data_IF_447007797837
#
_entry.id   IF_447007797837
#
_cell.length_a   1.000
_cell.length_b   1.000
_cell.length_c   1.000
_cell.angle_alpha   90.00
_cell.angle_beta   90.00
_cell.angle_gamma   90.00
#
_symmetry.space_group_name_H-M   'P 1'
#
loop_
_entity.id
_entity.type
_entity.pdbx_description
1 polymer ?
#
# COMPACT_ATOMS: atom_id res chain seq x y z
N UNK A 1 -10.81 -27.90 12.04
CA UNK A 1 -10.18 -26.85 13.05
C UNK A 1 -11.45 -25.88 12.70
N UNK A 2 -12.86 -25.63 13.69
CA UNK A 2 -13.60 -24.17 13.02
C UNK A 2 -13.17 -23.51 14.08
N UNK A 3 -12.72 -22.28 13.32
CA UNK A 3 -12.52 -21.32 14.26
C UNK A 3 -13.80 -21.08 14.77
N UNK A 4 -13.98 -20.40 16.33
CA UNK A 4 -14.75 -20.00 17.16
C UNK A 4 -15.58 -19.13 16.45
N UNK A 5 -16.92 -18.96 16.42
CA UNK A 5 -18.07 -18.29 16.04
C UNK A 5 -17.36 -16.71 15.95
N UNK A 6 -17.49 -15.75 14.78
CA UNK A 6 -16.61 -14.26 15.27
C UNK A 6 -17.75 -13.61 15.62
N UNK A 7 -17.51 -12.78 16.81
CA UNK A 7 -17.94 -11.90 17.75
C UNK A 7 -18.05 -10.56 17.55
N UNK A 8 -17.07 -10.19 16.83
CA UNK A 8 -16.56 -9.05 16.20
C UNK A 8 -16.38 -8.70 14.96
N UNK A 9 -16.19 -7.34 14.20
CA UNK A 9 -16.08 -7.40 12.50
C UNK A 9 -14.59 -7.46 12.26
N UNK A 10 -13.58 -7.51 13.02
CA UNK A 10 -12.21 -8.00 12.50
C UNK A 10 -12.59 -9.37 12.49
N UNK A 11 -13.03 -10.36 13.14
CA UNK A 11 -12.85 -11.54 13.37
C UNK A 11 -13.74 -12.26 11.88
N UNK A 12 -14.61 -11.48 11.51
CA UNK A 12 -16.20 -11.36 10.25
C UNK A 12 -14.81 -11.38 9.31
N UNK A 13 -14.12 -10.20 9.10
CA UNK A 13 -13.50 -9.94 8.29
C UNK A 13 -11.85 -10.78 8.14
N UNK A 14 -11.60 -11.10 8.97
CA UNK A 14 -10.02 -12.90 9.17
C UNK A 14 -10.99 -13.66 8.30
N UNK A 15 -12.14 -14.10 8.72
CA UNK A 15 -12.95 -15.31 8.49
C UNK A 15 -12.96 -15.01 7.16
N UNK A 16 -13.46 -14.14 6.65
CA UNK A 16 -14.26 -13.66 5.11
C UNK A 16 -12.78 -13.85 4.33
N UNK A 17 -11.49 -13.27 4.35
CA UNK A 17 -10.46 -13.39 4.14
C UNK A 17 -9.85 -15.20 3.81
N UNK A 18 -9.50 -15.58 4.86
CA UNK A 18 -9.04 -17.39 4.53
C UNK A 18 -10.66 -17.57 3.97
N UNK A 19 -11.64 -18.21 3.74
CA UNK A 19 -12.04 -18.45 2.86
C UNK A 19 -12.15 -18.06 1.53
N UNK A 20 -11.71 -16.64 1.36
CA UNK A 20 -11.17 -16.25 -0.09
C UNK A 20 -9.97 -16.76 -0.25
N UNK A 21 -9.20 -16.88 0.05
CA UNK A 21 -8.03 -16.40 0.08
C UNK A 21 -7.23 -18.29 -0.70
N UNK A 22 -7.93 -19.14 -0.43
CA UNK A 22 -7.55 -20.36 -0.70
C UNK A 22 -5.90 -20.63 -0.61
N UNK A 23 -5.49 -20.25 1.16
CA UNK A 23 -4.76 -20.47 1.60
C UNK A 23 -4.31 -21.96 2.63
N UNK A 24 -3.55 -22.70 2.54
CA UNK A 24 -3.43 -24.26 2.41
C UNK A 24 -3.66 -24.16 4.26
N UNK A 25 -4.01 -24.66 4.98
CA UNK A 25 -4.18 -25.50 6.37
C UNK A 25 -2.52 -25.20 6.84
N UNK A 26 -1.85 -25.87 6.07
CA UNK A 26 -0.02 -25.44 6.60
C UNK A 26 0.48 -25.42 5.48
N UNK A 27 1.47 -25.28 5.31
CA UNK A 27 2.79 -25.03 4.11
C UNK A 27 3.47 -26.42 3.82
N UNK A 28 3.70 -26.46 4.96
CA UNK A 28 4.47 -28.33 4.45
C UNK A 28 3.70 -29.55 4.96
N UNK A 29 3.72 -30.11 4.14
CA UNK A 29 2.60 -31.62 4.39
C UNK A 29 3.43 -32.54 5.63
N UNK A 30 4.92 -32.29 5.90
CA UNK A 30 5.21 -32.84 6.65
C UNK A 30 5.75 -31.94 7.82
N UNK A 31 5.91 -32.08 8.93
CA UNK A 31 6.78 -31.53 9.81
C UNK A 31 5.55 -30.91 11.15
N UNK A 32 6.37 -30.09 12.39
CA UNK A 32 5.35 -29.57 13.15
C UNK A 32 4.04 -29.09 12.50
N UNK A 33 2.63 -29.04 13.11
CA UNK A 33 1.36 -28.35 12.47
C UNK A 33 0.87 -28.04 13.91
N UNK A 34 1.48 -27.26 14.65
CA UNK A 34 1.06 -26.90 15.60
C UNK A 34 0.10 -25.40 15.76
N UNK A 35 1.02 -24.98 14.79
CA UNK A 35 -0.20 -23.43 13.90
C UNK A 35 -0.82 -23.79 12.81
N UNK A 36 -1.96 -23.32 12.56
CA UNK A 36 -2.23 -22.80 11.17
C UNK A 36 -1.98 -22.02 10.48
N UNK A 37 -2.19 -21.71 9.26
CA UNK A 37 -1.93 -20.55 8.09
C UNK A 37 -2.84 -19.41 8.89
N UNK A 38 -4.02 -19.62 9.02
CA UNK A 38 -4.71 -18.59 9.20
C UNK A 38 -4.71 -18.02 10.60
N UNK A 39 -4.45 -19.05 11.46
CA UNK A 39 -3.35 -18.42 12.89
C UNK A 39 -2.50 -17.63 12.41
N UNK A 40 -1.75 -17.95 12.25
CA UNK A 40 -0.67 -16.79 11.65
C UNK A 40 -0.93 -16.01 11.06
N UNK A 41 -1.56 -15.91 10.50
CA UNK A 41 -1.96 -14.51 9.50
C UNK A 41 -3.02 -13.77 10.28
N UNK A 42 -3.37 -14.26 11.11
CA UNK A 42 -4.65 -13.19 12.10
C UNK A 42 -3.15 -12.96 13.04
N UNK A 43 -2.31 -13.60 13.83
CA UNK A 43 -1.44 -13.04 14.68
C UNK A 43 -0.39 -11.90 13.97
N UNK A 44 -0.40 -12.05 12.92
CA UNK A 44 0.75 -10.90 12.29
C UNK A 44 -0.05 -9.98 12.03
N UNK A 45 -1.52 -10.15 11.82
CA UNK A 45 -2.69 -9.08 11.29
C UNK A 45 -2.58 -8.16 12.71
N UNK A 46 -2.70 -9.17 14.07
CA UNK A 46 -3.34 -8.57 15.05
C UNK A 46 -1.79 -8.12 15.77
N UNK A 47 -0.45 -8.16 15.57
CA UNK A 47 0.45 -7.61 15.78
C UNK A 47 0.57 -6.06 15.35
N UNK A 48 0.60 -6.01 13.60
CA UNK A 48 0.38 -4.87 13.20
C UNK A 48 -0.79 -3.88 13.85
N UNK A 49 -1.82 -4.25 14.13
CA UNK A 49 -2.54 -3.63 14.76
C UNK A 49 -2.51 -2.67 16.10
N UNK A 50 -1.45 -3.87 16.84
CA UNK A 50 -1.04 -3.28 18.06
C UNK A 50 0.08 -1.87 18.15
N UNK A 51 0.83 -2.25 17.25
CA UNK A 51 1.85 -1.20 17.02
C UNK A 51 3.54 -1.87 17.94
N UNK A 52 3.04 -2.85 18.67
CA UNK A 52 4.12 -3.05 19.61
C UNK A 52 5.66 -3.87 19.26
N UNK A 53 6.75 -4.17 19.76
CA UNK A 53 7.43 -4.79 19.17
C UNK A 53 6.92 -6.25 19.88
N UNK A 54 7.49 -7.29 18.55
CA UNK A 54 7.19 -8.91 19.10
C UNK A 54 7.13 -9.14 20.30
N UNK A 55 8.38 -8.49 21.16
CA UNK A 55 7.95 -8.96 22.93
C UNK A 55 6.35 -8.53 23.77
N UNK A 56 6.75 -7.57 23.01
CA UNK A 56 6.03 -6.57 24.08
C UNK A 56 4.15 -7.16 23.30
N UNK A 57 3.79 -7.08 22.65
CA UNK A 57 2.41 -7.61 21.88
C UNK A 57 2.54 -9.31 22.26
N UNK A 58 3.31 -10.15 22.31
CA UNK A 58 3.51 -11.32 23.27
C UNK A 58 2.57 -11.61 24.30
N UNK A 59 3.59 -10.49 25.49
CA UNK A 59 3.34 -10.46 27.03
C UNK A 59 2.50 -9.46 27.38
N UNK A 60 1.99 -8.53 26.73
CA UNK A 60 0.83 -7.15 26.84
C UNK A 60 -0.23 -7.80 25.47
N UNK A 61 -0.03 -7.98 25.05
CA UNK A 61 -1.91 -8.38 23.86
C UNK A 61 -2.00 -9.84 23.61
N UNK A 62 -1.01 -10.56 23.43
CA UNK A 62 -1.80 -11.97 23.09
C UNK A 62 -1.77 -13.04 24.23
N UNK A 63 -0.65 -12.76 25.37
CA UNK A 63 -1.34 -13.79 26.58
C UNK A 63 -2.78 -13.40 27.24
N UNK A 64 -3.31 -12.00 27.05
CA UNK A 64 -4.03 -11.64 27.97
C UNK A 64 -5.59 -11.59 27.24
N UNK A 65 -5.05 -12.13 26.01
CA UNK A 65 -6.10 -12.08 24.97
C UNK A 65 -7.34 -12.85 24.60
N UNK A 66 -8.68 -12.37 24.51
CA UNK A 66 -9.33 -13.28 23.72
C UNK A 66 -9.17 -13.90 22.37
N UNK A 67 -8.20 -13.48 21.80
CA UNK A 67 -7.70 -14.00 21.10
C UNK A 67 -7.21 -15.46 20.73
N UNK A 68 -6.67 -15.80 21.90
CA UNK A 68 -6.40 -17.31 21.97
C UNK A 68 -7.14 -18.00 21.99
N UNK A 69 -8.33 -17.90 22.40
CA UNK A 69 -9.84 -18.62 22.58
C UNK A 69 -9.99 -18.65 21.40
N UNK A 70 -10.26 -17.62 20.42
CA UNK A 70 -11.19 -17.29 19.30
C UNK A 70 -9.87 -18.15 18.05
N UNK A 71 -9.04 -17.82 17.74
CA UNK A 71 -8.22 -18.70 17.30
C UNK A 71 -7.57 -20.37 17.43
N UNK A 72 -8.46 -20.29 18.77
CA UNK A 72 -8.29 -21.74 19.24
C UNK A 72 -6.75 -22.17 19.49
N UNK A 73 -6.04 -21.38 19.76
CA UNK A 73 -4.75 -21.98 19.83
C UNK A 73 -4.15 -22.41 21.22
N UNK A 74 -3.25 -23.56 21.61
CA UNK A 74 -3.17 -24.49 22.22
C UNK A 74 -2.02 -24.09 23.30
N UNK A 75 -0.83 -23.05 22.69
CA UNK A 75 0.30 -23.09 22.72
C UNK A 75 0.51 -21.23 22.15
N UNK A 76 1.04 -20.03 23.15
CA UNK A 76 1.35 -19.45 22.83
C UNK A 76 2.52 -18.86 22.51
N UNK A 77 2.84 -18.67 20.75
CA UNK A 77 3.93 -18.74 19.89
C UNK A 77 5.15 -17.86 20.56
N UNK A 78 6.42 -18.55 21.05
CA UNK A 78 7.64 -17.42 21.30
C UNK A 78 7.71 -16.59 20.57
N UNK A 79 8.58 -15.50 20.78
CA UNK A 79 8.99 -14.25 19.73
C UNK A 79 9.69 -14.69 18.39
N UNK A 80 10.95 -16.04 18.88
CA UNK A 80 11.26 -16.71 17.78
C UNK A 80 10.10 -17.02 16.40
N UNK A 81 9.52 -17.74 16.97
CA UNK A 81 8.37 -18.04 16.38
C UNK A 81 7.61 -17.35 15.47
N UNK A 82 6.85 -16.42 16.21
CA UNK A 82 6.45 -15.38 15.59
C UNK A 82 7.52 -14.62 14.70
N UNK A 83 8.72 -14.42 14.98
CA UNK A 83 9.48 -13.92 13.73
C UNK A 83 10.11 -14.78 12.50
N UNK A 84 9.89 -16.09 12.69
CA UNK A 84 9.97 -16.58 11.32
C UNK A 84 8.53 -16.83 10.97
N UNK A 85 6.94 -16.77 11.62
CA UNK A 85 6.42 -16.28 10.40
C UNK A 85 6.22 -15.28 9.55
N UNK A 86 6.92 -14.20 9.71
CA UNK A 86 6.95 -13.30 9.14
C UNK A 86 7.91 -13.07 7.78
N UNK A 87 8.67 -14.48 8.04
CA UNK A 87 9.90 -14.66 7.06
C UNK A 87 9.05 -15.86 5.95
N UNK A 88 7.76 -16.59 6.36
CA UNK A 88 7.22 -17.80 6.22
C UNK A 88 6.45 -17.22 4.81
N UNK A 89 6.10 -16.21 5.03
CA UNK A 89 4.64 -15.72 4.11
C UNK A 89 6.02 -14.98 2.66
N UNK A 90 5.98 -15.59 1.74
CA UNK A 90 6.03 -14.96 0.60
C UNK A 90 5.42 -13.39 0.29
N UNK A 91 6.54 -12.96 -0.76
CA UNK A 91 5.35 -11.79 -0.94
C UNK A 91 4.07 -12.10 -1.91
N UNK A 92 4.48 -13.24 -3.07
CA UNK A 92 3.78 -13.24 -3.61
C UNK A 92 1.97 -13.53 -2.45
N UNK A 93 2.12 -14.47 -1.64
CA UNK A 93 1.25 -14.79 -0.75
C UNK A 93 0.38 -13.50 0.03
N UNK A 94 1.69 -12.32 0.20
CA UNK A 94 1.36 -11.25 1.10
C UNK A 94 0.29 -10.39 -0.25
N UNK A 95 0.62 -10.21 -1.28
CA UNK A 95 -0.33 -9.38 -2.30
C UNK A 95 -1.11 -10.34 -2.43
N UNK A 96 -1.46 -11.79 -2.60
CA UNK A 96 -2.43 -12.44 -3.06
C UNK A 96 -3.74 -11.99 -1.48
N UNK A 97 -3.18 -12.03 -0.58
CA UNK A 97 -4.40 -11.56 0.47
C UNK A 97 -4.46 -10.33 0.47
N UNK A 98 -3.87 -8.98 0.25
CA UNK A 98 -4.03 -8.04 0.20
C UNK A 98 -4.84 -7.58 -0.96
N UNK A 99 -4.75 -8.24 -2.17
CA UNK A 99 -5.42 -8.03 -3.10
C UNK A 99 -6.92 -8.22 -2.77
N UNK A 100 -7.62 -9.54 -1.57
CA UNK A 100 -8.95 -9.65 -1.64
C UNK A 100 -9.76 -8.30 -0.97
N UNK A 101 -8.71 -7.42 -0.50
CA UNK A 101 -9.64 -6.39 0.25
C UNK A 101 -9.46 -5.11 -0.68
N UNK A 102 -9.08 -5.01 -1.80
CA UNK A 102 -9.13 -4.27 -2.88
C UNK A 102 -11.11 -4.42 -3.56
N UNK A 103 -11.62 -2.97 -3.36
CA UNK A 103 -12.67 -2.80 -3.84
C UNK A 103 -12.87 -3.16 -5.16
N UNK A 104 -13.97 -3.96 -5.80
CA UNK A 104 -14.40 -3.68 -7.00
C UNK A 104 -14.47 -3.35 -8.45
N UNK A 105 -15.29 -2.32 -7.94
CA UNK A 105 -15.69 -1.16 -8.58
C UNK A 105 -14.34 0.02 -8.03
N UNK A 106 -13.49 0.59 -8.99
CA UNK A 106 -12.52 1.87 -8.59
C UNK A 106 -12.42 2.78 -10.28
N UNK A 107 -13.21 3.83 -10.20
CA UNK A 107 -13.22 4.73 -10.89
C UNK A 107 -12.26 5.83 -11.34
N UNK A 108 -11.38 6.55 -9.76
CA UNK A 108 -10.63 7.37 -9.65
C UNK A 108 -9.36 7.45 -8.79
N UNK A 109 -8.11 6.78 -9.41
CA UNK A 109 -7.27 6.87 -8.33
C UNK A 109 -6.03 7.66 -8.22
N UNK A 110 -4.94 7.60 -7.53
CA UNK A 110 -3.93 8.30 -7.43
C UNK A 110 -2.65 7.96 -6.73
N UNK A 111 -1.67 8.11 -7.52
CA UNK A 111 -0.29 7.47 -7.31
C UNK A 111 0.87 8.94 -6.49
N UNK A 112 1.51 8.83 -5.42
CA UNK A 112 2.63 9.35 -4.82
C UNK A 112 3.55 8.37 -4.10
N UNK A 113 4.58 9.44 -4.31
CA UNK A 113 5.88 8.19 -3.16
C UNK A 113 5.99 9.24 -2.52
N UNK A 114 6.42 8.61 -1.04
CA UNK A 114 6.60 8.64 0.52
C UNK A 114 8.18 8.29 0.52
N UNK A 115 8.99 9.02 1.33
CA UNK A 115 9.60 8.03 2.33
C UNK A 115 8.97 7.47 3.56
N UNK A 116 9.82 6.33 4.36
CA UNK A 116 8.79 5.87 5.39
C UNK A 116 10.41 5.46 6.37
N UNK A 117 10.79 6.10 7.37
CA UNK A 117 12.04 5.89 7.94
C UNK A 117 11.96 4.29 8.67
N UNK A 118 13.38 3.74 7.99
CA UNK A 118 13.27 2.35 7.89
C UNK A 118 14.91 2.46 9.44
N UNK A 119 14.88 1.69 10.09
CA UNK A 119 16.55 1.27 11.16
C UNK A 119 16.96 2.34 10.89
N UNK A 120 17.10 2.88 12.21
CA UNK A 120 17.97 4.49 13.02
C UNK A 120 19.11 3.73 13.34
N UNK A 121 20.37 4.57 12.79
CA UNK A 121 21.43 5.04 13.57
C UNK A 121 21.21 5.41 14.94
N UNK A 122 22.02 4.43 16.07
CA UNK A 122 21.76 5.41 17.58
C UNK A 122 22.77 6.69 16.97
N UNK A 123 22.39 7.96 17.61
CA UNK A 123 22.61 9.11 17.86
C UNK A 123 23.69 8.96 18.33
N UNK A 124 24.05 8.32 19.15
CA UNK A 124 25.69 7.81 20.21
C UNK A 124 26.89 7.15 19.01
N UNK A 125 26.22 6.57 17.97
CA UNK A 125 27.32 6.05 17.33
C UNK A 125 27.08 7.17 15.73
N UNK A 126 26.47 7.88 15.53
CA UNK A 126 26.53 8.79 14.65
C UNK A 126 27.42 9.98 14.93
N UNK A 127 27.23 10.59 16.35
CA UNK A 127 28.54 11.50 16.95
C UNK A 127 29.82 10.64 17.27
N UNK A 128 30.07 9.15 17.41
CA UNK A 128 30.79 8.84 17.66
C UNK A 128 31.85 8.71 16.24
N UNK A 129 31.13 8.81 14.80
CA UNK A 129 31.58 8.55 14.02
C UNK A 129 31.96 10.08 13.62
N UNK A 130 31.31 11.39 13.65
CA UNK A 130 31.64 12.64 13.32
C UNK A 130 32.83 12.49 14.29
N UNK A 131 32.85 12.63 15.50
CA UNK A 131 33.88 12.55 16.60
C UNK A 131 35.55 11.93 15.86
N UNK A 132 35.36 10.77 15.50
CA UNK A 132 36.53 9.96 14.72
C UNK A 132 36.98 10.56 13.27
N UNK A 133 36.18 11.17 12.39
CA UNK A 133 36.87 11.49 11.43
C UNK A 133 36.72 10.64 10.07
N UNK A 134 35.30 9.43 10.86
CA UNK A 134 35.28 8.86 9.46
C UNK A 134 34.60 9.68 8.07
N UNK A 135 34.96 9.32 7.16
CA UNK A 135 34.67 10.01 6.01
C UNK A 135 32.79 9.25 5.81
N UNK A 136 32.11 10.70 5.58
CA UNK A 136 30.81 10.39 5.48
C UNK A 136 29.78 9.65 5.75
N UNK A 137 29.48 8.89 6.57
CA UNK A 137 28.28 8.05 7.20
C UNK A 137 27.57 7.84 5.72
N UNK A 138 27.19 6.40 5.22
CA UNK A 138 26.46 6.19 3.97
C UNK A 138 24.65 6.94 4.25
N UNK A 139 24.70 7.20 3.36
CA UNK A 139 23.21 7.55 3.80
C UNK A 139 22.08 6.72 4.70
N UNK A 140 21.49 7.48 5.47
CA UNK A 140 20.72 7.27 6.17
C UNK A 140 19.70 6.04 5.36
N UNK A 141 19.28 4.74 5.36
CA UNK A 141 18.59 3.98 4.67
C UNK A 141 17.08 4.19 4.97
N UNK A 142 16.84 5.23 4.01
CA UNK A 142 15.07 5.26 4.21
C UNK A 142 14.91 4.36 2.80
N UNK A 143 13.31 4.12 3.26
CA UNK A 143 12.92 3.12 2.60
C UNK A 143 11.90 4.29 1.63
N UNK A 144 11.93 4.18 0.40
CA UNK A 144 10.70 4.93 -0.33
C UNK A 144 9.88 4.24 -1.11
N UNK A 145 8.64 4.55 -0.86
CA UNK A 145 7.15 3.78 -1.28
C UNK A 145 6.47 4.36 -2.10
N UNK A 146 6.18 3.53 -2.86
CA UNK A 146 4.91 4.73 -3.97
C UNK A 146 3.36 3.72 -3.52
N UNK A 147 2.76 4.66 -3.31
CA UNK A 147 1.22 4.17 -3.12
C UNK A 147 0.35 3.82 -4.29
N UNK A 148 -0.66 3.47 -4.71
CA UNK A 148 -1.69 3.71 -5.79
C UNK A 148 -2.83 3.48 -5.23
N UNK A 149 -3.45 4.28 -4.72
CA UNK A 149 -4.69 4.44 -4.30
C UNK A 149 -6.10 4.50 -4.72
N UNK A 150 -7.20 3.98 -4.34
CA UNK A 150 -8.44 5.09 -4.51
C UNK A 150 -8.80 5.86 -4.20
N UNK A 151 -9.37 6.86 -4.92
CA UNK A 151 -9.34 8.47 -4.36
C UNK A 151 -11.00 8.18 -3.74
N UNK A 152 -11.55 7.58 -3.99
CA UNK A 152 -13.02 7.51 -3.03
C UNK A 152 -13.21 7.20 -2.26
N UNK A 153 -12.68 5.97 -2.13
CA UNK A 153 -13.19 5.26 -0.76
C UNK A 153 -11.44 4.70 -0.16
N UNK A 154 -10.01 5.76 -0.33
CA UNK A 154 -9.19 5.40 0.02
C UNK A 154 -8.76 4.62 0.11
N UNK A 155 -8.89 3.49 -0.59
CA UNK A 155 -8.04 1.97 -0.51
C UNK A 155 -6.81 1.98 -1.04
N UNK A 156 -6.05 1.51 -0.51
CA UNK A 156 -4.73 1.31 -1.03
C UNK A 156 -4.49 0.19 -2.20
N UNK A 157 -4.60 0.11 -3.35
CA UNK A 157 -4.98 -0.81 -4.67
C UNK A 157 -3.09 -1.18 -4.94
N UNK A 158 -2.23 -0.87 -4.99
CA UNK A 158 -0.97 -1.61 -5.05
C UNK A 158 0.19 -0.23 -4.69
N UNK A 159 1.01 -0.86 -4.05
CA UNK A 159 2.49 -0.43 -3.81
C UNK A 159 3.89 -0.98 -4.13
N UNK A 160 4.92 0.37 -4.48
CA UNK A 160 6.21 -0.90 -4.14
C UNK A 160 7.41 0.10 -3.54
N UNK A 161 8.20 -0.35 -3.18
CA UNK A 161 9.54 -0.38 -2.12
C UNK A 161 10.49 -0.64 -2.77
N UNK A 162 10.96 0.84 -2.71
CA UNK A 162 12.81 0.89 -2.70
C UNK A 162 13.83 1.42 -1.77
N UNK A 163 15.28 0.58 -1.52
CA UNK A 163 16.04 1.38 -1.06
C UNK A 163 16.93 2.57 -1.49
N UNK A 164 16.51 2.72 -3.01
CA UNK A 164 17.79 3.56 -3.92
C UNK A 164 16.98 5.01 -4.24
N UNK A 165 17.80 6.18 -4.38
CA UNK A 165 16.97 7.62 -5.00
C UNK A 165 16.21 6.93 -6.42
N UNK A 166 15.71 5.59 -6.95
CA UNK A 166 14.79 5.25 -7.98
C UNK A 166 14.13 6.94 -7.75
N UNK A 167 14.12 6.97 -9.72
CA UNK A 167 12.86 7.65 -9.88
C UNK A 167 11.56 7.45 -9.93
N UNK A 168 10.41 8.33 -9.60
CA UNK A 168 9.06 7.82 -9.25
C UNK A 168 8.29 7.53 -10.44
N UNK A 169 8.76 7.87 -11.67
CA UNK A 169 8.20 7.02 -12.32
C UNK A 169 8.67 5.76 -12.93
N UNK A 170 9.81 5.35 -12.58
CA UNK A 170 10.13 4.15 -12.49
C UNK A 170 9.42 3.01 -11.51
N UNK A 171 9.19 3.42 -10.54
CA UNK A 171 8.17 2.63 -9.66
C UNK A 171 7.19 2.71 -9.81
N UNK A 172 5.92 3.70 -10.61
CA UNK A 172 5.07 3.87 -11.17
C UNK A 172 4.86 2.56 -12.49
N UNK A 173 6.07 2.55 -13.10
CA UNK A 173 5.48 1.88 -14.10
C UNK A 173 5.46 0.39 -13.85
N UNK A 174 6.34 0.17 -12.63
CA UNK A 174 5.80 -1.38 -12.58
C UNK A 174 4.47 -1.66 -11.43
N UNK A 175 4.31 -0.32 -10.69
CA UNK A 175 2.45 -0.36 -9.96
C UNK A 175 1.65 -0.80 -11.61
N UNK A 176 1.74 -0.09 -12.29
CA UNK A 176 0.98 0.32 -13.47
C UNK A 176 0.96 -0.85 -14.74
N UNK A 177 2.44 -1.56 -14.84
CA UNK A 177 1.98 -2.78 -15.51
C UNK A 177 1.56 -3.84 -14.39
N UNK A 178 1.52 -4.11 -13.26
CA UNK A 178 0.79 -4.85 -12.51
C UNK A 178 -1.21 -4.52 -12.64
N UNK A 179 -1.27 -3.41 -12.88
CA UNK A 179 -2.62 -3.47 -12.21
C UNK A 179 -3.47 -4.08 -13.57
N UNK A 180 -4.50 -4.49 -12.48
CA UNK A 180 -5.63 -5.45 -13.82
C UNK A 180 -6.85 -4.47 -13.34
N UNK A 181 -7.18 -3.66 -12.69
CA UNK A 181 -8.44 -2.31 -12.96
C UNK A 181 -8.48 -1.83 -13.73
N UNK A 182 -9.17 -1.73 -14.90
CA UNK A 182 -9.31 -0.97 -16.32
C UNK A 182 -10.55 -0.07 -16.30
N UNK A 183 -10.20 0.75 -17.35
CA UNK A 183 -11.08 1.99 -17.45
C UNK A 183 -11.29 2.85 -16.21
N UNK A 184 -10.01 2.92 -15.64
CA UNK A 184 -10.36 3.86 -14.05
C UNK A 184 -8.98 5.57 -14.86
N UNK A 185 -9.59 6.42 -14.42
CA UNK A 185 -8.51 7.87 -13.96
C UNK A 185 -7.25 7.51 -12.92
N UNK A 186 -6.23 7.92 -13.26
CA UNK A 186 -5.66 8.11 -12.57
C UNK A 186 -4.52 9.83 -12.64
N UNK A 187 -4.02 9.74 -11.15
CA UNK A 187 -3.88 11.40 -10.86
C UNK A 187 -2.43 11.04 -10.53
N UNK A 188 -1.43 11.71 -10.76
CA UNK A 188 -0.04 12.19 -9.99
C UNK A 188 0.32 13.70 -9.96
N UNK A 189 1.40 13.24 -8.73
CA UNK A 189 1.92 14.92 -9.29
C UNK A 189 3.18 15.23 -10.63
N UNK A 190 4.15 16.25 -10.44
CA UNK A 190 4.61 16.85 -11.48
C UNK A 190 5.83 15.69 -11.73
N UNK A 191 6.22 14.94 -10.62
CA UNK A 191 7.55 14.13 -10.64
C UNK A 191 7.06 13.07 -11.64
N UNK A 192 6.07 12.50 -12.20
CA UNK A 192 5.62 11.67 -12.69
C UNK A 192 5.05 11.77 -14.13
N UNK A 193 5.77 13.04 -14.75
CA UNK A 193 5.01 14.13 -15.54
C UNK A 193 6.54 12.77 -17.00
N UNK A 194 5.93 12.00 -17.30
CA UNK A 194 6.94 10.90 -18.60
C UNK A 194 5.70 10.49 -19.67
N UNK A 195 5.98 10.88 -20.89
CA UNK A 195 5.20 10.46 -22.05
C UNK A 195 4.72 8.66 -21.66
N UNK A 196 6.24 8.34 -21.87
CA UNK A 196 6.22 6.67 -21.27
C UNK A 196 5.46 6.06 -20.31
N UNK A 197 5.46 6.94 -19.38
CA UNK A 197 4.22 6.51 -18.37
C UNK A 197 3.09 6.56 -18.50
N UNK A 198 2.43 7.65 -19.57
CA UNK A 198 1.31 7.54 -20.10
C UNK A 198 0.84 6.83 -20.87
N UNK A 199 2.03 6.05 -21.66
CA UNK A 199 1.69 4.87 -22.76
C UNK A 199 1.29 4.08 -21.84
N UNK A 200 2.61 3.70 -20.98
CA UNK A 200 2.55 2.34 -20.18
C UNK A 200 0.80 2.46 -19.21
N UNK A 201 0.79 3.57 -18.68
CA UNK A 201 -0.73 3.56 -18.04
C UNK A 201 -1.71 3.27 -19.13
N UNK A 202 -1.98 3.76 -20.20
CA UNK A 202 -3.03 3.37 -21.17
C UNK A 202 -3.08 2.29 -21.25
N UNK A 203 -2.37 1.19 -22.08
CA UNK A 203 -1.88 -0.30 -21.80
C UNK A 203 -2.67 -0.96 -21.25
N UNK A 204 -2.23 -0.47 -19.79
CA UNK A 204 -3.08 -1.14 -18.72
C UNK A 204 -4.38 -0.48 -18.46
N UNK A 205 -4.90 0.46 -19.37
CA UNK A 205 -6.52 0.47 -18.95
C UNK A 205 -6.67 2.15 -17.98
N UNK A 206 -5.27 2.68 -17.63
CA UNK A 206 -4.99 4.10 -16.95
C UNK A 206 -5.23 5.00 -17.59
N UNK A 207 -6.49 5.57 -17.67
CA UNK A 207 -6.60 7.26 -18.02
C UNK A 207 -5.47 7.94 -17.04
N UNK A 208 -4.43 8.53 -17.62
CA UNK A 208 -3.40 9.12 -16.38
C UNK A 208 -3.25 10.18 -16.82
N UNK A 209 -2.92 11.33 -15.42
CA UNK A 209 -2.99 12.70 -15.50
C UNK A 209 -1.92 13.08 -14.58
N UNK A 210 -0.70 13.79 -15.68
CA UNK A 210 0.14 14.51 -14.34
C UNK A 210 0.65 15.99 -15.05
N UNK A 211 0.40 16.93 -13.89
CA UNK A 211 0.56 18.08 -14.66
C UNK A 211 2.06 18.46 -15.04
N UNK A 212 2.22 19.09 -16.44
CA UNK A 212 3.60 18.63 -16.93
C UNK A 212 4.70 20.16 -16.42
N UNK A 213 5.67 19.70 -16.40
CA UNK A 213 6.87 19.91 -15.47
C UNK A 213 6.88 21.40 -16.36
N UNK A 214 7.49 22.20 -15.44
CA UNK A 214 7.86 23.80 -16.28
C UNK A 214 9.40 23.42 -16.75
N UNK A 215 9.25 24.09 -18.63
CA UNK A 215 10.45 23.18 -18.62
C UNK A 215 11.47 24.70 -18.84
N UNK A 216 12.55 24.65 -18.52
CA UNK A 216 13.84 25.97 -19.01
C UNK A 216 13.22 26.02 -20.02
N UNK A 217 13.54 27.57 -20.04
CA UNK A 217 13.21 28.60 -21.14
C UNK A 217 15.03 28.51 -22.04
N UNK A 218 15.68 27.69 -21.54
CA UNK A 218 16.95 28.17 -21.90
C UNK A 218 17.22 26.93 -23.14
N UNK A 219 16.16 25.66 -22.99
CA UNK A 219 16.31 24.70 -23.65
C UNK A 219 15.56 24.09 -24.48
N UNK A 220 14.44 25.13 -25.02
CA UNK A 220 13.35 24.89 -25.96
C UNK A 220 12.67 26.45 -26.48
N UNK A 221 13.06 26.32 -27.84
CA UNK A 221 12.49 27.63 -28.47
C UNK A 221 10.81 27.31 -28.55
N UNK A 222 10.21 26.06 -28.45
CA UNK A 222 8.73 25.87 -28.46
C UNK A 222 8.56 25.32 -26.96
N UNK A 223 7.42 26.31 -26.28
CA UNK A 223 6.94 25.70 -25.08
C UNK A 223 6.18 24.52 -25.18
N UNK A 224 5.88 24.00 -26.02
CA UNK A 224 5.23 22.93 -25.81
C UNK A 224 5.82 21.27 -25.40
N UNK A 225 5.11 20.74 -24.41
CA UNK A 225 5.87 19.79 -24.32
C UNK A 225 6.00 18.32 -25.21
N UNK A 226 7.36 17.66 -25.47
CA UNK A 226 7.87 16.36 -26.53
C UNK A 226 6.43 15.52 -25.78
N UNK A 227 5.62 14.80 -26.64
CA UNK A 227 5.05 13.75 -26.59
C UNK A 227 2.93 14.28 -26.81
N UNK A 228 2.35 13.22 -26.77
CA UNK A 228 0.93 13.63 -27.27
C UNK A 228 0.41 13.73 -26.18
N UNK A 229 0.84 12.64 -25.08
CA UNK A 229 -0.09 12.85 -23.87
C UNK A 229 0.26 14.05 -22.74
N UNK A 230 1.82 14.39 -23.05
CA UNK A 230 1.96 15.50 -22.05
C UNK A 230 1.20 16.58 -22.61
N UNK A 231 1.05 16.69 -24.24
CA UNK A 231 0.45 17.68 -24.64
C UNK A 231 -1.11 18.03 -24.35
N UNK A 232 -1.70 16.55 -24.24
CA UNK A 232 -3.04 16.50 -23.73
C UNK A 232 -3.36 17.08 -22.24
N UNK A 233 -2.10 16.77 -21.40
CA UNK A 233 -2.50 17.17 -20.22
C UNK A 233 -2.47 18.49 -19.88
N UNK A 234 -1.55 19.27 -20.76
CA UNK A 234 -1.41 20.73 -20.51
C UNK A 234 -2.46 21.38 -21.09
N UNK A 235 -2.88 21.26 -21.99
CA UNK A 235 -4.25 21.61 -23.07
C UNK A 235 -5.41 21.69 -22.08
N UNK A 236 -5.66 19.81 -21.55
CA UNK A 236 -6.80 19.42 -21.54
C UNK A 236 -6.55 18.95 -19.89
N UNK A 237 -6.62 20.14 -18.83
CA UNK A 237 -6.32 19.11 -17.51
C UNK A 237 -7.67 18.86 -16.64
N UNK A 238 -8.22 17.52 -16.33
CA UNK A 238 -9.15 17.34 -15.47
C UNK A 238 -9.82 18.26 -14.77
N UNK A 239 -10.89 18.54 -14.32
CA UNK A 239 -11.44 19.23 -13.17
C UNK A 239 -11.16 18.45 -11.72
N UNK A 240 -11.18 17.22 -11.69
CA UNK A 240 -11.01 16.61 -10.58
C UNK A 240 -9.20 16.71 -10.21
N UNK A 241 -8.63 17.34 -10.82
CA UNK A 241 -7.01 17.09 -10.69
C UNK A 241 -6.36 17.49 -9.34
N UNK A 242 -7.62 18.25 -8.77
CA UNK A 242 -6.99 18.53 -7.60
C UNK A 242 -7.53 17.44 -6.24
N UNK A 243 -7.85 16.53 -6.63
CA UNK A 243 -8.21 14.99 -5.92
C UNK A 243 -7.31 14.16 -5.61
N UNK A 244 -5.75 14.41 -6.36
CA UNK A 244 -4.88 13.83 -5.85
C UNK A 244 -3.98 13.84 -4.55
N UNK A 245 -4.72 14.99 -3.89
CA UNK A 245 -3.88 15.26 -2.38
C UNK A 245 -4.88 14.40 -1.56
N UNK A 246 -5.85 13.62 -1.78
CA UNK A 246 -6.20 12.24 -1.33
C UNK A 246 -5.03 11.32 -0.86
N UNK A 247 -4.38 11.26 -1.79
CA UNK A 247 -3.04 10.34 -1.45
C UNK A 247 -1.97 10.25 -0.47
N UNK A 248 -1.91 11.95 -0.52
CA UNK A 248 -1.21 12.41 0.67
C UNK A 248 -1.63 12.28 2.11
N UNK A 249 -3.43 12.29 2.08
CA UNK A 249 -4.24 12.19 2.95
C UNK A 249 -3.73 10.45 3.76
N UNK A 250 -3.54 9.80 2.51
CA UNK A 250 -3.70 8.18 3.18
C UNK A 250 -2.10 7.75 3.71
N UNK A 251 -1.53 8.56 2.92
CA UNK A 251 0.12 8.44 3.32
C UNK A 251 0.19 9.42 4.98
N UNK A 252 -0.14 10.39 5.13
CA UNK A 252 -0.38 10.57 6.38
C UNK A 252 -0.96 9.76 7.24
N UNK A 253 -2.06 9.39 6.89
CA UNK A 253 -3.19 8.20 8.29
C UNK A 253 -1.82 6.82 8.32
N UNK A 254 -0.93 6.52 7.16
CA UNK A 254 -0.53 5.43 7.07
C UNK A 254 0.66 5.76 8.25
N UNK A 255 1.17 6.54 8.09
CA UNK A 255 2.60 7.10 8.71
C UNK A 255 1.82 7.17 10.04
N UNK A 256 1.11 8.38 10.83
CA UNK A 256 0.82 8.62 12.01
C UNK A 256 0.37 7.02 12.86
N UNK A 257 -0.71 6.53 12.04
CA UNK A 257 -0.89 5.91 13.21
C UNK A 257 -0.99 4.32 12.89
N UNK A 258 0.38 3.75 11.81
CA UNK A 258 0.61 2.43 12.07
C UNK A 258 1.88 1.71 12.00
N UNK A 259 3.00 2.86 10.55
CA UNK A 259 4.53 2.86 10.43
C UNK A 259 4.61 3.85 10.78
N UNK A 260 5.30 3.56 12.07
CA UNK A 260 6.54 5.10 12.30
C UNK A 260 7.78 4.76 11.98
N UNK A 261 7.78 3.77 11.87
CA UNK A 261 9.42 3.14 10.77
C UNK A 261 9.55 1.71 10.93
N UNK A 262 10.16 0.95 9.58
CA UNK A 262 10.08 -0.07 9.31
C UNK A 262 11.32 -0.67 10.36
N UNK A 263 11.31 -2.16 10.83
CA UNK A 263 11.71 -2.38 11.78
C UNK A 263 12.96 -3.54 11.17
N UNK A 264 12.97 -3.81 10.17
CA UNK A 264 12.97 -4.80 9.64
C UNK A 264 14.27 -4.26 9.12
N UNK A 265 15.61 -5.07 9.03
CA UNK A 265 16.87 -4.66 8.03
C UNK A 265 17.33 -5.06 7.03
N UNK A 266 17.03 -6.23 6.49
CA UNK A 266 17.22 -6.55 5.03
C UNK A 266 15.86 -6.09 3.96
N UNK A 267 16.02 -5.74 2.87
CA UNK A 267 15.03 -5.28 1.85
C UNK A 267 13.60 -5.99 2.16
N UNK A 268 14.13 -7.51 1.86
CA UNK A 268 12.87 -8.39 1.50
C UNK A 268 12.34 -8.83 2.26
N UNK A 269 12.62 -8.06 3.99
CA UNK A 269 12.16 -8.27 5.00
C UNK A 269 10.93 -7.08 5.32
N UNK A 270 11.91 -6.21 4.67
CA UNK A 270 11.22 -4.55 4.86
C UNK A 270 9.65 -4.24 4.09
N UNK A 271 9.82 -4.97 2.25
CA UNK A 271 8.69 -5.13 1.77
C UNK A 271 7.79 -6.00 2.22
N UNK A 272 8.04 -6.68 2.83
CA UNK A 272 6.78 -7.86 3.82
C UNK A 272 6.34 -7.56 4.61
N UNK A 273 7.03 -6.59 5.47
CA UNK A 273 6.98 -5.92 6.84
C UNK A 273 5.62 -5.27 6.30
N UNK A 274 5.98 -3.86 5.02
CA UNK A 274 5.13 -3.21 4.57
C UNK A 274 4.02 -3.43 4.34
N UNK A 275 3.51 -5.03 3.57
CA UNK A 275 2.88 -5.45 3.09
C UNK A 275 1.62 -5.66 3.62
N UNK A 276 2.38 -6.39 5.19
CA UNK A 276 1.46 -6.59 6.33
C UNK A 276 0.88 -5.63 6.68
N UNK A 277 1.58 -4.35 6.94
CA UNK A 277 0.81 -3.21 7.35
C UNK A 277 -0.26 -2.13 6.34
N UNK A 278 -0.09 -2.79 4.92
CA UNK A 278 -1.15 -2.53 3.95
C UNK A 278 -2.20 -3.18 4.31
N UNK A 279 -2.06 -4.65 4.29
CA UNK A 279 -3.08 -5.71 4.60
C UNK A 279 -3.59 -4.71 5.98
N UNK A 280 -3.22 -4.39 6.80
CA UNK A 280 -4.11 -3.98 7.58
C UNK A 280 -4.76 -2.83 7.74
N UNK A 281 -4.30 -1.41 7.02
CA UNK A 281 -5.13 -0.72 6.70
C UNK A 281 -5.83 -0.53 5.42
N UNK A 282 -6.05 -1.25 4.36
CA UNK A 282 -7.11 -1.78 3.88
C UNK A 282 -7.91 -2.52 4.77
N UNK A 283 -7.68 -3.55 5.60
CA UNK A 283 -8.69 -4.06 6.67
C UNK A 283 -9.66 -3.40 7.32
N UNK A 284 -8.79 -2.25 7.87
CA UNK A 284 -9.34 -0.92 8.32
C UNK A 284 -10.24 -0.42 7.95
N UNK A 285 -10.38 0.07 6.58
CA UNK A 285 -10.72 0.77 5.88
C UNK A 285 -12.19 -0.19 5.31
N UNK A 286 -12.06 -1.45 4.92
CA UNK A 286 -13.30 -2.65 4.89
C UNK A 286 -14.20 -2.53 6.48
N UNK A 287 -13.48 -2.17 7.60
CA UNK A 287 -14.51 -2.49 9.14
C UNK A 287 -14.98 -1.22 8.68
N UNK A 288 -14.71 -0.17 7.98
CA UNK A 288 -14.83 1.02 8.76
C UNK A 288 -16.27 1.65 7.50
N UNK A 289 -16.10 0.98 6.57
CA UNK A 289 -17.27 1.34 5.90
C UNK A 289 -18.39 0.58 5.94
N UNK A 290 -18.05 -0.74 6.58
CA UNK A 290 -19.49 -1.60 6.74
C UNK A 290 -20.21 -0.89 8.34
N UNK A 291 -19.77 0.01 8.97
CA UNK A 291 -20.02 0.88 9.97
C UNK A 291 -20.80 2.21 9.55
N UNK A 292 -20.49 2.92 7.85
CA UNK A 292 -21.20 3.62 7.62
C UNK A 292 -22.14 3.67 6.39
N UNK A 293 -22.87 3.26 6.54
CA UNK A 293 -24.67 3.47 5.63
C UNK A 293 -24.79 4.69 5.35
N UNK A 294 -24.24 5.84 6.13
CA UNK A 294 -24.23 7.26 6.03
C UNK A 294 -23.20 7.62 5.16
N UNK A 295 -21.82 7.33 5.30
CA UNK A 295 -21.12 7.93 3.97
C UNK A 295 -21.64 7.50 2.71
N UNK A 296 -22.33 6.58 2.78
CA UNK A 296 -22.51 6.22 0.97
C UNK A 296 -23.48 7.77 0.40
N UNK A 297 -24.41 8.49 0.83
CA UNK A 297 -24.77 9.36 0.96
C UNK A 297 -24.10 10.63 0.61
N UNK A 298 -23.48 10.78 1.36
CA UNK A 298 -22.44 12.51 1.56
C UNK A 298 -21.41 12.27 0.36
N UNK A 299 -20.95 11.77 -0.38
CA UNK A 299 -20.10 11.04 -1.41
C UNK A 299 -20.73 10.97 -2.56
N UNK A 300 -22.24 10.52 -2.54
CA UNK A 300 -22.72 10.10 -4.05
C UNK A 300 -23.18 11.41 -4.49
N UNK A 301 -23.51 12.46 -3.61
CA UNK A 301 -23.77 14.09 -3.62
C UNK A 301 -22.81 14.67 -4.42
N UNK A 302 -21.71 14.42 -3.57
CA UNK A 302 -20.75 15.19 -4.23
C UNK A 302 -20.04 14.57 -5.79
N UNK A 303 -20.28 13.54 -6.12
CA UNK A 303 -19.73 12.74 -7.19
C UNK A 303 -20.57 13.22 -8.10
N UNK A 304 -21.99 12.98 -8.09
CA UNK A 304 -23.48 13.24 -9.04
C UNK A 304 -23.09 14.69 -9.50
N UNK A 305 -22.22 15.42 -8.91
CA UNK A 305 -22.01 17.22 -9.86
C UNK A 305 -21.23 16.87 -10.44
N UNK A 306 -20.32 16.06 -10.38
CA UNK A 306 -19.27 15.38 -12.14
C UNK A 306 -19.71 14.19 -12.88
N UNK A 307 -20.75 14.64 -13.53
CA UNK A 307 -20.77 14.09 -14.69
C UNK A 307 -19.88 13.53 -14.90
N UNK A 308 -19.28 12.17 -15.37
CA UNK A 308 -18.61 11.88 -16.41
C UNK A 308 -18.89 11.72 -18.14
N UNK A 309 -18.44 12.79 -18.49
CA UNK A 309 -19.07 12.37 -19.90
C UNK A 309 -19.22 10.98 -20.59
N UNK A 310 -20.11 10.37 -21.13
CA UNK A 310 -19.42 9.29 -21.54
C UNK A 310 -19.27 9.53 -23.33
N UNK A 311 -18.42 9.95 -23.34
CA UNK A 311 -17.59 10.55 -24.83
C UNK A 311 -16.15 9.77 -24.71
N UNK A 312 -16.05 8.55 -24.26
CA UNK A 312 -14.55 7.74 -25.14
C UNK A 312 -14.99 8.24 -26.29
N UNK A 313 -13.97 8.71 -27.33
CA UNK A 313 -13.32 9.14 -28.58
C UNK A 313 -13.62 7.43 -29.07
N UNK A 314 -14.69 7.43 -29.91
CA UNK A 314 -14.46 5.76 -30.70
C UNK A 314 -13.25 6.36 -31.92
N UNK A 315 -12.42 5.27 -31.40
CA UNK A 315 -10.84 4.50 -32.07
C UNK A 315 -11.59 4.15 -33.76
N UNK A 316 -12.04 4.73 -34.27
CA UNK A 316 -12.45 4.58 -36.30
C UNK A 316 -12.44 5.94 -36.62
N UNK A 317 -10.80 6.39 -36.93
CA UNK A 317 -10.17 6.90 -37.93
C UNK A 317 -9.19 7.71 -37.66
N UNK A 318 -8.09 7.02 -37.62
CA UNK A 318 -7.07 7.64 -38.63
C UNK A 318 -6.04 6.28 -39.16
#
# INVERSE_FOLDING_TARGET
>A
MILAHPQNKLENQLVKIFHSSNLPLHFNKTGNKEFTNYQRVSIIILLRRSGKSLRQFIDENLSESKWISWLGLKKIPKKSTLHDWLKLFSMKTIRQLFTLLIPKKVKLTAIDSTGIDSWRRSKHYEKRCEEFGEKKLPPMNYAKTSLFVDVEKKFILDWDLVMSHEHDVKIAERIFKRNKIKNIYGLGDKGFDSENLHEIARANGINFFAPVRKMNKRAFKDKRPKGFYRRQCKENPPEFKGMRSIVENVNYVLKETQIASLRSKKHSMRERELGWHLIFYNLKRVIGLTNSKEIQTFFILKIRIYVFPDNAPNSKNL
#
